data_IF_292282374939
#
_entry.id   IF_292282374939
#
_cell.length_a   1.000
_cell.length_b   1.000
_cell.length_c   1.000
_cell.angle_alpha   90.00
_cell.angle_beta   90.00
_cell.angle_gamma   90.00
#
_symmetry.space_group_name_H-M   'P 1'
#
loop_
_entity.id
_entity.type
_entity.pdbx_description
1 polymer ?
#
# COMPACT_ATOMS: atom_id res chain seq x y z
N UNK A 1 -31.26 -35.50 -36.03
CA UNK A 1 -29.81 -35.65 -35.93
C UNK A 1 -28.99 -36.31 -34.63
N UNK A 2 -28.49 -36.85 -34.56
CA UNK A 2 -27.70 -37.16 -33.09
C UNK A 2 -26.97 -36.05 -32.57
N UNK A 3 -27.69 -35.69 -31.30
CA UNK A 3 -27.18 -34.46 -30.53
C UNK A 3 -25.58 -35.36 -30.49
N UNK A 4 -24.55 -33.88 -31.00
CA UNK A 4 -23.20 -34.13 -30.95
C UNK A 4 -22.71 -34.07 -29.22
N UNK A 5 -21.79 -34.97 -28.47
CA UNK A 5 -21.72 -34.22 -27.12
C UNK A 5 -20.63 -33.09 -26.91
N UNK A 6 -21.08 -31.96 -25.53
CA UNK A 6 -20.75 -30.90 -25.67
C UNK A 6 -19.49 -31.23 -24.97
N UNK A 7 -18.07 -30.79 -26.17
CA UNK A 7 -16.96 -30.69 -25.51
C UNK A 7 -16.24 -30.12 -24.21
N UNK A 8 -15.26 -30.58 -23.76
CA UNK A 8 -14.99 -29.86 -22.43
C UNK A 8 -14.10 -28.44 -22.54
N UNK A 9 -14.25 -27.67 -23.87
CA UNK A 9 -14.14 -26.92 -24.21
C UNK A 9 -15.13 -26.14 -24.16
N UNK A 10 -16.32 -26.59 -24.99
CA UNK A 10 -17.52 -25.92 -24.82
C UNK A 10 -18.08 -25.88 -23.26
N UNK A 11 -17.37 -27.00 -22.69
CA UNK A 11 -17.84 -26.93 -20.88
C UNK A 11 -17.16 -25.67 -20.17
N UNK A 12 -15.77 -25.53 -20.51
CA UNK A 12 -15.14 -24.41 -19.87
C UNK A 12 -15.57 -23.18 -19.91
N UNK A 13 -15.80 -22.68 -21.56
CA UNK A 13 -16.51 -21.91 -22.50
C UNK A 13 -18.04 -21.31 -21.39
N UNK A 14 -18.93 -22.48 -21.19
CA UNK A 14 -19.95 -22.16 -20.13
C UNK A 14 -20.08 -22.08 -18.74
N UNK A 15 -19.13 -22.25 -18.55
CA UNK A 15 -18.32 -22.16 -16.48
C UNK A 15 -17.35 -20.68 -16.77
N UNK A 16 -16.56 -20.19 -17.79
CA UNK A 16 -16.53 -18.98 -17.99
C UNK A 16 -17.72 -17.94 -17.64
N UNK A 17 -18.67 -17.79 -18.89
CA UNK A 17 -19.79 -17.32 -18.93
C UNK A 17 -20.69 -17.21 -18.03
N UNK A 18 -20.91 -18.42 -16.82
CA UNK A 18 -21.73 -18.55 -15.64
C UNK A 18 -21.19 -17.71 -14.69
N UNK A 19 -19.79 -17.40 -14.28
CA UNK A 19 -18.95 -16.55 -13.30
C UNK A 19 -19.21 -15.00 -14.14
N UNK A 20 -19.19 -14.89 -15.52
CA UNK A 20 -19.05 -13.21 -16.02
C UNK A 20 -20.59 -12.97 -15.82
N UNK A 21 -21.44 -13.81 -16.25
CA UNK A 21 -22.93 -13.59 -15.84
C UNK A 21 -23.85 -13.57 -14.31
N UNK A 22 -23.27 -13.91 -13.41
CA UNK A 22 -23.16 -14.24 -12.13
C UNK A 22 -24.49 -15.18 -12.18
N UNK A 23 -24.39 -16.12 -12.81
CA UNK A 23 -25.68 -17.29 -12.74
C UNK A 23 -26.94 -17.46 -13.73
N UNK A 24 -26.84 -15.73 -14.73
CA UNK A 24 -28.08 -15.28 -15.65
C UNK A 24 -28.20 -16.22 -16.99
N UNK A 25 -28.75 -17.00 -16.53
CA UNK A 25 -29.17 -17.93 -17.92
C UNK A 25 -29.52 -17.14 -19.21
N UNK A 26 -30.41 -15.90 -19.35
CA UNK A 26 -30.60 -15.46 -20.44
C UNK A 26 -29.67 -14.65 -20.86
N UNK A 27 -28.64 -14.00 -19.66
CA UNK A 27 -27.32 -13.60 -20.71
C UNK A 27 -26.36 -14.42 -21.32
N UNK A 28 -26.13 -15.16 -20.14
CA UNK A 28 -25.07 -16.43 -20.73
C UNK A 28 -26.23 -17.27 -22.26
N UNK A 29 -26.63 -17.40 -22.47
CA UNK A 29 -27.48 -17.75 -23.43
C UNK A 29 -27.68 -16.61 -24.62
N UNK A 30 -27.27 -15.97 -24.33
CA UNK A 30 -27.00 -14.67 -25.33
C UNK A 30 -25.91 -14.52 -25.84
N UNK A 31 -24.89 -14.94 -24.98
CA UNK A 31 -23.26 -14.78 -24.63
C UNK A 31 -22.82 -15.85 -25.98
N UNK A 32 -23.41 -17.32 -25.59
CA UNK A 32 -23.11 -17.76 -26.24
C UNK A 32 -23.66 -18.65 -27.45
N UNK A 33 -24.33 -17.71 -27.83
CA UNK A 33 -25.56 -18.03 -28.57
C UNK A 33 -25.74 -19.57 -28.52
N UNK A 34 -26.82 -19.46 -27.31
CA UNK A 34 -27.34 -21.12 -27.51
C UNK A 34 -29.14 -20.76 -26.80
N UNK A 35 -29.60 -21.55 -26.98
CA UNK A 35 -30.85 -21.70 -25.72
C UNK A 35 -30.44 -21.33 -24.57
N UNK A 36 -31.81 -21.08 -23.85
CA UNK A 36 -31.54 -21.31 -22.67
C UNK A 36 -31.90 -22.87 -22.22
N UNK A 37 -32.86 -23.42 -23.11
CA UNK A 37 -32.84 -24.89 -22.45
C UNK A 37 -31.52 -25.35 -22.65
N UNK A 38 -30.56 -25.47 -23.37
CA UNK A 38 -29.11 -25.75 -23.63
C UNK A 38 -28.33 -25.04 -22.64
N UNK A 39 -28.16 -23.53 -22.53
CA UNK A 39 -27.54 -23.43 -21.07
C UNK A 39 -27.84 -23.89 -19.67
N UNK A 40 -29.06 -24.17 -19.59
CA UNK A 40 -29.80 -24.83 -18.14
C UNK A 40 -29.32 -26.45 -18.22
N UNK A 41 -29.09 -27.29 -19.33
CA UNK A 41 -28.35 -28.40 -19.42
C UNK A 41 -26.96 -28.29 -19.33
N UNK A 42 -26.19 -27.52 -20.25
CA UNK A 42 -24.71 -27.58 -19.99
C UNK A 42 -24.33 -26.91 -17.89
N UNK A 43 -25.65 -26.00 -17.19
CA UNK A 43 -25.30 -25.95 -15.59
C UNK A 43 -25.19 -26.99 -15.07
N UNK A 44 -26.66 -27.66 -15.29
CA UNK A 44 -26.78 -28.85 -14.44
C UNK A 44 -25.39 -29.86 -14.59
N UNK A 45 -25.11 -29.68 -15.54
CA UNK A 45 -23.45 -30.55 -16.12
C UNK A 45 -22.28 -30.37 -15.14
N UNK A 46 -22.14 -29.10 -15.18
CA UNK A 46 -21.18 -27.77 -14.78
C UNK A 46 -21.39 -28.42 -12.91
N UNK A 47 -22.54 -28.75 -12.62
CA UNK A 47 -22.78 -28.91 -11.21
C UNK A 47 -22.76 -30.25 -10.50
N UNK A 48 -23.19 -30.91 -11.55
CA UNK A 48 -22.99 -32.25 -11.87
C UNK A 48 -21.28 -33.24 -11.29
N UNK A 49 -20.78 -32.14 -11.93
CA UNK A 49 -19.31 -32.89 -12.05
C UNK A 49 -18.33 -31.88 -11.44
N UNK A 50 -18.81 -31.12 -10.45
CA UNK A 50 -18.18 -30.45 -8.85
C UNK A 50 -17.63 -29.01 -9.77
N UNK A 51 -17.44 -28.75 -11.27
CA UNK A 51 -16.65 -27.52 -11.76
C UNK A 51 -17.09 -26.13 -10.83
N UNK A 52 -18.33 -26.03 -11.15
CA UNK A 52 -18.93 -24.93 -10.19
C UNK A 52 -18.39 -24.74 -8.76
N UNK A 53 -18.54 -25.38 -8.15
CA UNK A 53 -17.58 -25.51 -6.68
C UNK A 53 -16.16 -25.70 -6.84
N UNK A 54 -16.04 -26.46 -7.34
CA UNK A 54 -14.23 -26.37 -7.50
C UNK A 54 -13.83 -25.07 -8.41
N UNK A 55 -14.29 -24.51 -9.64
CA UNK A 55 -13.77 -23.19 -9.24
C UNK A 55 -14.28 -21.83 -8.90
N UNK A 56 -15.56 -22.21 -7.57
CA UNK A 56 -15.81 -21.20 -6.42
C UNK A 56 -14.91 -21.08 -5.65
N UNK A 57 -14.34 -22.47 -5.11
CA UNK A 57 -13.42 -22.56 -3.81
C UNK A 57 -11.90 -22.20 -4.49
N UNK A 58 -11.26 -22.04 -5.42
CA UNK A 58 -10.41 -21.91 -5.86
C UNK A 58 -10.58 -20.40 -6.08
N UNK A 59 -11.81 -19.31 -7.05
CA UNK A 59 -11.58 -18.53 -6.56
C UNK A 59 -11.84 -17.72 -5.27
N UNK A 60 -12.52 -18.62 -3.92
CA UNK A 60 -12.23 -17.67 -2.82
C UNK A 60 -10.82 -18.13 -1.99
N UNK A 61 -9.74 -18.69 -2.64
CA UNK A 61 -8.30 -18.76 -2.33
C UNK A 61 -7.80 -17.97 -3.64
N UNK A 62 -8.25 -17.23 -4.26
CA UNK A 62 -7.64 -16.33 -5.57
C UNK A 62 -8.48 -15.00 -5.17
N UNK A 63 -8.69 -14.55 -4.27
CA UNK A 63 -9.37 -13.62 -4.00
C UNK A 63 -9.19 -12.39 -2.69
N UNK A 64 -8.38 -11.77 -3.11
CA UNK A 64 -8.29 -10.30 -2.87
C UNK A 64 -7.49 -9.49 -3.77
N UNK A 65 -7.74 -8.64 -4.93
CA UNK A 65 -6.91 -8.49 -6.19
C UNK A 65 -6.07 -7.62 -5.23
N UNK A 66 -4.34 -7.59 -5.38
CA UNK A 66 -3.61 -6.71 -5.07
C UNK A 66 -3.88 -5.42 -6.13
N UNK A 67 -3.73 -4.41 -5.79
CA UNK A 67 -4.34 -3.38 -6.62
C UNK A 67 -3.06 -1.81 -6.49
N UNK A 68 -2.91 -1.70 -7.62
CA UNK A 68 -1.60 -0.74 -7.91
C UNK A 68 -2.09 0.68 -7.44
N UNK A 69 -1.64 1.77 -6.94
CA UNK A 69 -2.05 2.92 -7.04
C UNK A 69 -3.16 3.31 -7.62
N UNK A 70 -4.39 3.17 -6.62
CA UNK A 70 -5.96 3.83 -7.23
C UNK A 70 -5.66 5.40 -7.58
N UNK A 71 -5.77 5.90 -8.80
CA UNK A 71 -5.90 7.42 -9.05
C UNK A 71 -7.33 6.91 -8.61
N UNK A 72 -7.38 8.78 -8.34
CA UNK A 72 -8.98 8.89 -8.20
C UNK A 72 -8.96 9.30 -9.99
N UNK A 73 -8.97 8.91 -11.42
CA UNK A 73 -9.54 8.72 -12.50
C UNK A 73 -10.86 9.08 -12.58
N UNK A 74 -11.28 10.21 -13.22
CA UNK A 74 -12.83 10.35 -13.37
C UNK A 74 -13.34 9.19 -14.43
N UNK A 75 -12.73 8.45 -14.94
CA UNK A 75 -12.85 7.25 -15.96
C UNK A 75 -13.30 6.11 -15.74
N UNK A 76 -13.03 5.33 -14.38
CA UNK A 76 -12.68 3.98 -14.07
C UNK A 76 -13.21 3.68 -12.50
N UNK A 77 -14.31 3.63 -12.10
CA UNK A 77 -14.53 3.28 -10.32
C UNK A 77 -13.87 1.86 -10.21
N UNK A 78 -12.47 2.01 -9.69
CA UNK A 78 -11.82 0.85 -9.05
C UNK A 78 -12.78 0.44 -8.29
N UNK A 79 -13.04 -1.06 -8.41
CA UNK A 79 -13.73 -1.48 -7.68
C UNK A 79 -13.03 -2.80 -6.65
N UNK A 80 -12.50 -2.50 -5.26
CA UNK A 80 -11.87 -3.47 -4.93
C UNK A 80 -13.13 -3.70 -3.73
N UNK A 81 -13.40 -5.59 -4.10
CA UNK A 81 -14.32 -5.84 -2.64
C UNK A 81 -12.90 -6.41 -1.72
N UNK A 82 -13.48 -6.15 -0.64
CA UNK A 82 -12.75 -6.51 0.50
C UNK A 82 -13.16 -7.30 1.19
N UNK A 83 -13.07 -8.85 1.46
CA UNK A 83 -13.65 -9.83 2.23
C UNK A 83 -14.20 -9.42 3.71
N UNK A 84 -15.03 -9.78 4.09
CA UNK A 84 -15.48 -9.46 5.51
C UNK A 84 -14.41 -10.44 5.95
N UNK A 85 -13.53 -10.35 7.11
CA UNK A 85 -13.32 -11.31 8.14
C UNK A 85 -14.01 -12.32 8.33
N UNK A 86 -13.42 -13.36 8.30
CA UNK A 86 -14.20 -14.78 8.86
C UNK A 86 -12.80 -15.63 9.16
N UNK A 87 -13.10 -16.23 10.85
CA UNK A 87 -12.21 -16.91 11.27
C UNK A 87 -12.13 -18.32 11.05
N UNK A 88 -13.12 -19.00 10.50
CA UNK A 88 -13.58 -20.20 10.49
C UNK A 88 -12.68 -20.54 8.80
N UNK A 89 -12.56 -19.21 8.11
CA UNK A 89 -11.63 -19.48 6.55
C UNK A 89 -10.44 -18.64 6.70
N UNK A 90 -10.24 -18.30 7.78
CA UNK A 90 -8.83 -17.57 7.40
C UNK A 90 -7.84 -17.59 7.51
N UNK A 91 -7.77 -18.91 8.85
CA UNK A 91 -6.54 -19.81 9.18
C UNK A 91 -5.94 -20.27 7.83
N UNK A 92 -6.25 -21.39 6.69
CA UNK A 92 -6.20 -21.57 5.71
C UNK A 92 -5.60 -20.90 4.64
N UNK A 93 -5.84 -19.15 4.46
CA UNK A 93 -5.46 -18.07 3.29
C UNK A 93 -3.78 -18.40 3.30
N UNK A 94 -3.15 -18.24 2.14
CA UNK A 94 -2.03 -17.49 2.33
C UNK A 94 -1.80 -16.18 3.26
N UNK A 95 0.05 -16.47 3.46
CA UNK A 95 0.16 -15.35 4.29
C UNK A 95 1.08 -14.56 3.29
N UNK A 96 0.68 -13.20 3.18
CA UNK A 96 1.76 -12.36 2.58
C UNK A 96 2.50 -11.86 3.60
N UNK A 97 3.90 -11.53 3.80
CA UNK A 97 4.90 -11.01 4.55
C UNK A 97 5.51 -9.66 3.37
N UNK A 98 4.71 -8.59 4.50
CA UNK A 98 5.48 -7.16 4.06
C UNK A 98 6.20 -7.03 5.13
N UNK A 99 7.48 -6.07 4.64
CA UNK A 99 8.42 -5.48 5.07
C UNK A 99 7.87 -4.04 5.19
N UNK A 100 7.35 -3.32 6.34
CA UNK A 100 6.50 -1.67 6.05
C UNK A 100 7.69 -0.69 6.94
N UNK A 101 8.01 0.00 6.19
CA UNK A 101 9.05 0.97 6.38
C UNK A 101 7.75 2.45 6.51
N UNK A 102 8.61 2.80 8.11
CA UNK A 102 7.60 4.37 8.28
C UNK A 102 8.41 5.63 7.21
N UNK A 103 7.75 6.67 8.18
CA UNK A 103 8.49 7.62 7.37
C UNK A 103 10.18 8.57 7.94
N UNK A 104 10.75 8.54 6.57
CA UNK A 104 11.92 8.55 6.63
C UNK A 104 13.18 9.59 6.62
N UNK A 105 12.30 10.78 6.05
CA UNK A 105 12.88 12.30 6.13
C UNK A 105 14.02 12.35 5.73
N UNK A 106 14.61 11.42 4.69
CA UNK A 106 16.04 12.06 4.06
C UNK A 106 15.90 13.43 3.91
N UNK A 107 17.73 13.67 4.02
CA UNK A 107 17.64 15.16 3.72
C UNK A 107 19.14 15.85 3.75
N UNK A 108 19.87 16.48 3.67
CA UNK A 108 21.19 16.35 3.19
C UNK A 108 21.34 16.93 4.60
N UNK A 109 22.98 16.41 4.68
CA UNK A 109 23.24 16.37 6.22
C UNK A 109 23.12 14.93 7.18
N UNK A 110 22.03 14.30 6.86
CA UNK A 110 21.93 13.04 7.91
C UNK A 110 22.19 11.93 7.20
N UNK A 111 23.03 11.04 8.48
CA UNK A 111 23.50 9.87 8.05
C UNK A 111 22.87 8.71 7.42
N UNK A 112 23.28 7.80 6.33
CA UNK A 112 22.41 7.20 6.15
C UNK A 112 22.09 5.77 6.60
N UNK A 113 23.19 5.32 7.73
CA UNK A 113 23.29 4.23 8.38
C UNK A 113 22.17 3.48 8.74
N UNK A 114 21.28 4.18 8.71
CA UNK A 114 19.82 3.52 9.29
C UNK A 114 19.24 2.71 8.15
N UNK A 115 19.00 3.47 6.98
CA UNK A 115 18.88 2.70 5.66
C UNK A 115 19.43 1.56 5.23
N UNK A 116 20.88 1.46 5.57
CA UNK A 116 21.53 0.14 5.50
C UNK A 116 21.20 -1.12 6.38
N UNK A 117 21.31 -0.34 7.54
CA UNK A 117 20.64 -0.99 8.78
C UNK A 117 19.02 -2.03 8.15
N UNK A 118 18.59 -1.33 7.54
CA UNK A 118 16.92 -1.63 7.15
C UNK A 118 17.45 -2.61 5.91
N UNK A 119 18.05 -2.24 5.10
CA UNK A 119 18.52 -3.23 3.68
C UNK A 119 18.94 -4.26 4.27
N UNK A 120 19.97 -4.83 5.46
CA UNK A 120 20.19 -5.52 5.62
C UNK A 120 19.34 -6.80 6.45
N UNK A 121 18.39 -6.03 7.43
CA UNK A 121 16.90 -6.32 7.32
C UNK A 121 16.38 -7.36 6.76
N UNK A 122 16.37 -6.72 5.62
CA UNK A 122 15.41 -6.67 4.18
C UNK A 122 15.69 -7.89 4.15
N UNK A 123 17.33 -8.09 3.25
CA UNK A 123 17.73 -9.05 2.60
C UNK A 123 17.70 -10.29 3.73
N UNK A 124 17.91 -10.33 4.82
CA UNK A 124 17.76 -11.10 6.06
C UNK A 124 16.61 -11.86 5.91
N UNK A 125 15.44 -10.97 6.00
CA UNK A 125 14.13 -11.77 6.38
C UNK A 125 12.78 -12.15 4.64
N UNK A 126 13.85 -11.63 4.20
CA UNK A 126 13.18 -11.88 2.62
C UNK A 126 11.36 -11.52 2.68
N UNK A 127 10.82 -10.68 3.07
CA UNK A 127 9.75 -10.24 2.43
C UNK A 127 9.24 -10.94 1.31
N UNK A 128 8.01 -11.18 0.87
CA UNK A 128 7.05 -10.90 -0.36
C UNK A 128 7.45 -9.68 -1.00
N UNK A 129 7.38 -8.87 0.00
CA UNK A 129 7.25 -7.44 -0.64
C UNK A 129 8.03 -6.13 0.25
N UNK A 130 8.62 -5.57 -0.22
CA UNK A 130 8.83 -4.09 0.44
C UNK A 130 8.00 -2.77 0.37
N UNK A 131 7.40 -2.16 1.64
CA UNK A 131 6.39 -0.46 1.20
C UNK A 131 7.31 0.19 2.11
N UNK A 132 7.45 1.72 1.19
CA UNK A 132 7.34 2.56 2.18
C UNK A 132 6.40 3.69 2.38
N UNK A 133 5.73 3.90 2.97
CA UNK A 133 4.52 4.58 3.68
C UNK A 133 4.47 5.76 3.02
N UNK A 134 5.65 6.34 2.20
CA UNK A 134 5.81 8.18 2.02
C UNK A 134 6.81 8.99 3.45
N UNK A 135 6.73 10.14 3.00
CA UNK A 135 7.58 10.94 3.64
C UNK A 135 9.37 10.62 3.50
N UNK A 136 9.08 9.74 2.62
CA UNK A 136 10.81 9.42 2.84
C UNK A 136 12.12 10.13 2.39
N UNK A 137 11.35 11.59 1.18
CA UNK A 137 11.92 12.55 1.21
C UNK A 137 11.34 14.02 2.03
N UNK A 138 12.54 14.48 2.73
CA UNK A 138 12.08 15.80 3.40
C UNK A 138 11.51 17.00 2.82
N UNK A 139 12.17 17.10 1.49
CA UNK A 139 11.36 18.38 0.57
C UNK A 139 11.39 19.84 1.21
N UNK A 140 12.10 20.28 1.98
CA UNK A 140 11.93 21.18 2.60
C UNK A 140 12.13 22.48 1.82
N UNK A 141 12.81 22.25 0.73
CA UNK A 141 13.22 23.13 -1.18
C UNK A 141 11.62 23.24 -1.87
N UNK A 142 10.48 22.76 -1.12
CA UNK A 142 9.33 22.45 -1.92
C UNK A 142 8.16 22.81 -0.78
N UNK A 143 8.93 23.41 0.55
CA UNK A 143 8.03 23.74 1.00
C UNK A 143 7.17 25.33 1.31
N UNK A 144 6.02 25.30 1.70
CA UNK A 144 5.31 26.42 1.89
C UNK A 144 4.88 27.59 3.29
N UNK A 145 5.51 26.78 4.44
CA UNK A 145 5.60 27.45 5.77
C UNK A 145 6.19 28.51 5.34
N UNK A 146 7.37 29.01 5.23
CA UNK A 146 7.94 29.83 5.63
C UNK A 146 7.97 31.29 4.85
N UNK A 147 7.38 32.55 5.58
CA UNK A 147 6.97 33.45 4.65
C UNK A 147 8.67 33.59 3.32
N UNK A 148 7.64 34.36 1.94
CA UNK A 148 8.82 34.64 1.33
C UNK A 148 9.37 35.51 1.23
N UNK A 149 11.32 35.84 1.18
CA UNK A 149 12.24 36.00 1.47
C UNK A 149 12.30 36.41 3.16
N UNK A 150 12.18 35.10 3.58
CA UNK A 150 12.49 35.22 5.09
C UNK A 150 13.92 34.52 5.41
N UNK A 151 14.74 34.92 6.52
CA UNK A 151 16.12 33.72 6.52
C UNK A 151 15.81 32.44 6.63
N UNK A 152 14.78 31.98 6.97
CA UNK A 152 14.36 30.26 6.95
C UNK A 152 14.25 30.18 5.61
N UNK A 153 13.32 30.43 4.70
CA UNK A 153 13.67 30.06 3.64
C UNK A 153 14.78 30.21 2.35
N UNK A 154 15.76 31.43 3.13
CA UNK A 154 17.10 31.81 2.14
C UNK A 154 18.16 30.37 2.81
N UNK A 155 18.04 29.53 4.62
CA UNK A 155 18.88 28.77 4.55
C UNK A 155 18.18 27.21 4.10
N UNK A 156 17.17 26.54 3.56
CA UNK A 156 16.82 25.60 2.76
C UNK A 156 17.77 25.08 1.96
N UNK A 157 18.19 23.90 2.24
CA UNK A 157 18.58 23.11 1.22
C UNK A 157 17.99 23.48 -0.19
N UNK A 158 18.65 23.21 -1.64
CA UNK A 158 18.39 23.05 -2.72
C UNK A 158 17.72 21.31 -2.81
N UNK A 159 16.93 21.66 -3.98
CA UNK A 159 15.84 20.61 -4.45
C UNK A 159 16.79 19.62 -5.06
N UNK A 160 18.08 20.03 -5.32
CA UNK A 160 19.26 18.90 -6.00
C UNK A 160 20.22 18.23 -4.66
N UNK A 161 20.39 18.66 -3.45
CA UNK A 161 20.57 18.24 -2.70
C UNK A 161 19.76 17.27 -2.14
N UNK A 162 18.37 18.18 -1.86
CA UNK A 162 17.56 16.64 -1.43
C UNK A 162 17.31 15.23 -2.38
N UNK A 163 17.51 15.87 -3.79
CA UNK A 163 17.71 14.65 -4.37
C UNK A 163 18.83 13.39 -4.02
N UNK A 164 19.83 14.12 -3.70
CA UNK A 164 21.31 13.59 -3.43
C UNK A 164 21.39 12.67 -2.54
N UNK A 165 20.51 13.59 -1.08
CA UNK A 165 20.45 12.78 0.20
C UNK A 165 19.19 11.64 0.19
N UNK A 166 18.50 11.34 -1.17
CA UNK A 166 17.37 10.31 -1.22
C UNK A 166 18.46 9.44 -2.43
N UNK A 167 19.50 9.62 -3.22
CA UNK A 167 20.16 8.35 -3.87
C UNK A 167 20.86 8.22 -2.65
N UNK A 168 21.49 8.89 -1.71
CA UNK A 168 22.75 8.35 -0.47
C UNK A 168 22.13 7.14 0.16
N UNK A 169 20.82 7.73 0.18
CA UNK A 169 20.05 6.66 1.30
C UNK A 169 19.56 5.14 0.51
N UNK A 170 19.05 5.36 -0.67
CA UNK A 170 18.48 4.37 -1.39
C UNK A 170 19.95 3.44 -1.85
N UNK A 171 21.04 4.11 -2.04
CA UNK A 171 22.11 3.30 -2.14
C UNK A 171 22.57 2.80 -1.22
N UNK A 172 22.75 3.14 -0.07
CA UNK A 172 23.11 2.39 1.30
C UNK A 172 22.06 1.03 1.18
N UNK A 173 20.70 1.88 1.28
CA UNK A 173 19.90 0.24 1.57
C UNK A 173 20.18 -0.45 0.67
N UNK A 174 20.59 -0.46 -0.70
CA UNK A 174 20.45 -1.59 -1.97
C UNK A 174 21.94 -1.94 -2.03
N UNK A 175 23.34 -1.75 -1.09
CA UNK A 175 24.66 -2.15 -1.35
C UNK A 175 24.16 -3.27 -0.29
N UNK A 176 23.12 -3.77 0.17
CA UNK A 176 22.63 -4.55 1.64
C UNK A 176 21.52 -5.66 1.20
N UNK A 177 20.39 -5.28 0.02
CA UNK A 177 20.02 -5.95 -1.06
C UNK A 177 19.72 -5.64 -2.77
N UNK A 178 19.90 -6.62 -3.36
CA UNK A 178 20.14 -6.75 -4.65
C UNK A 178 18.90 -5.93 -5.04
N UNK A 179 19.13 -4.77 -6.45
CA UNK A 179 18.11 -4.49 -7.16
C UNK A 179 16.07 -5.45 -7.63
N UNK A 180 15.23 -5.34 -6.93
CA UNK A 180 14.86 -6.10 -7.81
C UNK A 180 14.67 -7.19 -7.04
N UNK A 181 15.34 -7.87 -6.14
CA UNK A 181 15.60 -9.41 -5.13
C UNK A 181 13.97 -9.35 -4.77
N UNK A 182 13.55 -8.40 -4.15
CA UNK A 182 12.39 -8.30 -3.43
C UNK A 182 11.59 -6.71 -4.55
N UNK A 183 10.48 -7.19 -4.34
CA UNK A 183 9.43 -6.10 -4.83
C UNK A 183 9.48 -4.80 -3.83
N UNK A 184 9.54 -3.50 -4.26
CA UNK A 184 9.44 -2.50 -3.56
C UNK A 184 8.23 -1.26 -3.91
N UNK A 185 7.83 -0.89 -3.29
CA UNK A 185 6.60 0.23 -3.15
C UNK A 185 6.89 1.45 -2.43
N UNK A 186 6.60 2.36 -3.46
CA UNK A 186 6.48 3.63 -2.20
C UNK A 186 5.65 4.57 -2.64
N UNK A 187 4.80 4.48 -1.31
CA UNK A 187 3.69 5.52 -1.36
C UNK A 187 3.69 6.97 -1.38
N UNK A 188 4.00 8.09 -2.08
CA UNK A 188 3.96 9.62 -1.69
C UNK A 188 3.18 9.98 -0.49
N UNK A 189 4.17 10.39 0.80
CA UNK A 189 3.53 11.35 1.62
C UNK A 189 3.44 12.70 1.23
N UNK A 190 2.81 13.69 2.15
CA UNK A 190 2.54 15.13 1.97
C UNK A 190 4.00 16.14 1.78
N UNK A 191 5.11 15.67 2.05
CA UNK A 191 6.44 16.21 1.69
C UNK A 191 7.02 16.01 0.38
N UNK A 192 6.26 14.44 -0.03
CA UNK A 192 7.03 14.52 -1.84
C UNK A 192 6.11 15.45 -2.81
N UNK A 193 4.51 15.58 -1.83
CA UNK A 193 3.70 16.36 -2.41
C UNK A 193 3.48 17.90 -2.48
N UNK A 194 4.99 18.06 -1.69
CA UNK A 194 5.21 19.39 -1.77
C UNK A 194 6.10 20.14 -3.63
N UNK A 195 6.27 19.31 -4.14
CA UNK A 195 6.97 18.93 -5.41
C UNK A 195 5.76 19.60 -6.41
N UNK A 196 4.49 18.65 -6.37
CA UNK A 196 3.41 18.93 -7.22
C UNK A 196 3.40 20.32 -7.08
N UNK A 197 2.91 20.81 -5.69
CA UNK A 197 2.65 22.02 -5.37
C UNK A 197 3.53 23.12 -6.07
N UNK A 198 4.73 22.94 -6.03
CA UNK A 198 5.53 23.88 -6.22
C UNK A 198 5.30 24.35 -8.00
N UNK A 199 5.35 23.10 -8.34
CA UNK A 199 5.08 23.19 -10.07
C UNK A 199 3.56 23.64 -10.06
N UNK A 200 2.48 23.38 -9.42
CA UNK A 200 1.24 23.63 -10.05
C UNK A 200 1.22 25.56 -9.66
N UNK A 201 1.86 26.13 -8.94
CA UNK A 201 2.75 27.70 -8.91
C UNK A 201 3.60 28.38 -9.58
N UNK A 202 4.54 27.12 -10.12
CA UNK A 202 5.33 27.70 -10.87
C UNK A 202 5.16 26.88 -12.30
N UNK A 203 4.62 27.08 -13.32
CA UNK A 203 4.41 26.46 -14.30
C UNK A 203 5.14 26.16 -15.17
N UNK A 204 6.17 27.25 -15.47
CA UNK A 204 7.55 27.24 -16.07
C UNK A 204 8.88 25.42 -15.39
N UNK A 205 8.40 25.08 -14.11
CA UNK A 205 8.99 23.63 -13.88
C UNK A 205 7.75 22.72 -14.15
N UNK A 206 7.16 22.65 -14.38
CA UNK A 206 6.13 21.51 -14.53
C UNK A 206 6.71 20.63 -15.12
N UNK A 207 6.35 19.78 -14.24
CA UNK A 207 7.03 18.53 -15.32
C UNK A 207 8.48 17.93 -14.92
N UNK A 208 9.20 18.90 -14.42
CA UNK A 208 10.19 19.06 -14.03
C UNK A 208 10.90 18.27 -12.81
N UNK A 209 10.46 18.87 -11.67
CA UNK A 209 11.05 18.31 -10.75
C UNK A 209 10.26 16.80 -10.10
N UNK A 210 9.00 16.76 -10.41
CA UNK A 210 8.02 15.48 -10.24
C UNK A 210 8.84 14.74 -11.25
N UNK A 211 9.30 14.49 -12.24
CA UNK A 211 9.77 13.99 -13.31
C UNK A 211 11.18 13.62 -12.19
N UNK A 212 12.23 14.40 -12.01
CA UNK A 212 13.18 14.01 -11.06
C UNK A 212 13.14 13.07 -10.00
N UNK A 213 12.28 13.44 -9.00
CA UNK A 213 11.85 12.76 -7.99
C UNK A 213 11.48 11.21 -8.35
N UNK A 214 10.79 11.23 -9.13
CA UNK A 214 9.92 9.51 -9.98
C UNK A 214 11.11 8.93 -10.44
N UNK A 215 11.38 9.51 -11.19
CA UNK A 215 13.28 9.22 -11.81
C UNK A 215 13.73 8.46 -10.72
N UNK A 216 14.19 9.11 -9.67
CA UNK A 216 14.83 8.58 -7.83
C UNK A 216 14.47 7.71 -7.65
N UNK A 217 13.01 7.41 -7.31
CA UNK A 217 12.86 5.68 -7.10
C UNK A 217 12.41 4.71 -8.14
N UNK A 218 12.69 5.26 -9.43
CA UNK A 218 12.51 4.33 -10.76
C UNK A 218 13.60 3.85 -10.78
N UNK A 219 14.45 4.60 -10.66
CA UNK A 219 16.18 3.66 -11.00
C UNK A 219 16.56 2.54 -9.70
N UNK A 220 15.83 2.47 -8.78
CA UNK A 220 15.77 1.61 -7.36
C UNK A 220 15.13 1.06 -7.83
N UNK A 221 14.51 0.54 -8.89
CA UNK A 221 13.26 -0.52 -9.09
C UNK A 221 12.22 -0.30 -7.97
N UNK A 222 11.77 1.06 -7.17
CA UNK A 222 10.63 1.17 -6.29
C UNK A 222 9.77 1.65 -7.05
N UNK A 223 8.49 1.40 -7.21
CA UNK A 223 7.31 1.54 -7.64
C UNK A 223 6.61 2.65 -6.90
N UNK A 224 6.08 3.76 -7.76
CA UNK A 224 5.62 5.12 -6.89
C UNK A 224 3.95 4.72 -6.96
N UNK A 225 3.42 5.34 -6.05
CA UNK A 225 1.77 4.93 -5.69
C UNK A 225 1.61 6.72 -5.32
N UNK A 226 1.23 7.67 -5.85
CA UNK A 226 0.85 8.94 -5.69
C UNK A 226 0.59 9.48 -4.24
N UNK A 227 0.32 10.77 -4.02
CA UNK A 227 0.18 11.15 -2.25
C UNK A 227 -1.82 11.12 -2.69
N UNK A 228 -2.41 10.45 -1.13
CA UNK A 228 -3.70 10.19 -1.12
C UNK A 228 -4.15 9.22 -1.94
N UNK A 229 -3.13 8.47 -2.67
CA UNK A 229 -3.91 6.82 -3.47
C UNK A 229 -3.12 5.87 -2.59
N UNK A 230 -4.16 5.00 -3.08
CA UNK A 230 -3.95 3.80 -2.30
C UNK A 230 -3.77 2.74 -2.74
N UNK A 231 -3.06 1.92 -1.88
CA UNK A 231 -2.10 0.16 -2.54
C UNK A 231 -3.17 -0.29 -1.76
N UNK A 232 -3.24 -1.64 -2.43
CA UNK A 232 -4.02 -3.13 -1.83
C UNK A 232 -3.03 -3.93 -1.47
N UNK A 233 -2.78 -4.74 -0.63
CA UNK A 233 -2.15 -6.13 -0.53
C UNK A 233 -3.16 -7.32 0.33
N UNK A 234 -3.40 -8.06 -0.16
CA UNK A 234 -4.66 -9.11 0.88
C UNK A 234 -5.70 -8.85 1.46
N UNK A 235 -6.23 -7.45 0.63
CA UNK A 235 -7.32 -6.48 1.45
C UNK A 235 -7.52 -5.60 2.62
N UNK A 236 -5.93 -5.15 2.39
CA UNK A 236 -5.40 -4.39 3.33
C UNK A 236 -4.88 -2.67 2.18
N UNK A 237 -5.68 -2.02 2.90
CA UNK A 237 -4.86 -0.81 2.16
C UNK A 237 -4.16 -0.22 2.75
N UNK A 238 -2.89 0.53 1.92
CA UNK A 238 -1.97 1.11 2.48
C UNK A 238 -1.81 2.94 1.76
N UNK A 239 -1.84 3.51 2.58
CA UNK A 239 -1.87 5.29 2.47
C UNK A 239 -0.86 5.71 3.11
N UNK A 240 -0.36 7.18 2.64
CA UNK A 240 0.33 7.81 3.73
C UNK A 240 -0.24 8.12 5.06
N UNK A 241 -1.62 9.17 4.05
CA UNK A 241 -2.61 9.51 5.71
C UNK A 241 -4.09 9.14 4.88
N UNK A 242 -4.74 8.34 5.93
CA UNK A 242 -6.38 8.84 5.43
C UNK A 242 -6.43 9.85 5.55
N UNK A 243 -7.61 10.79 4.62
CA UNK A 243 -8.27 11.69 4.21
C UNK A 243 -9.63 11.98 4.69
N UNK A 244 -9.66 12.96 5.48
CA UNK A 244 -11.26 13.32 6.27
C UNK A 244 -11.97 13.69 4.49
N UNK A 245 -13.49 13.67 5.07
CA UNK A 245 -14.33 14.40 4.23
C UNK A 245 -14.30 15.95 3.75
N UNK A 246 -13.37 16.35 4.63
CA UNK A 246 -13.15 17.71 4.81
C UNK A 246 -11.47 18.07 3.63
N UNK A 247 -10.85 16.86 3.37
CA UNK A 247 -10.14 17.24 2.25
C UNK A 247 -8.72 17.16 3.49
N UNK A 248 -8.89 16.74 4.44
CA UNK A 248 -7.75 17.00 5.61
C UNK A 248 -7.33 15.10 6.06
N UNK A 249 -5.70 15.70 5.92
CA UNK A 249 -5.05 14.29 6.91
C UNK A 249 -5.87 14.20 8.35
N UNK A 250 -6.06 13.15 8.55
CA UNK A 250 -6.85 12.66 9.97
C UNK A 250 -5.52 12.96 10.90
N UNK A 251 -6.03 13.19 12.10
CA UNK A 251 -4.29 13.20 12.98
C UNK A 251 -4.90 13.64 14.24
N UNK A 252 -4.19 14.02 14.95
CA UNK A 252 -4.46 14.08 16.81
C UNK A 252 -3.96 13.01 17.09
N UNK A 253 -4.28 12.95 18.92
CA UNK A 253 -3.99 11.73 19.64
C UNK A 253 -3.91 11.02 19.03
N UNK A 254 -4.91 10.36 18.82
CA UNK A 254 -5.31 8.97 18.43
C UNK A 254 -6.37 8.42 17.47
N UNK A 255 -4.88 8.96 16.04
CA UNK A 255 -5.68 8.91 14.99
C UNK A 255 -6.33 7.79 14.14
N UNK A 256 -5.76 6.60 14.97
CA UNK A 256 -5.89 4.96 14.71
C UNK A 256 -7.52 4.63 14.90
N UNK A 257 -8.20 5.36 15.83
CA UNK A 257 -9.38 5.04 16.45
C UNK A 257 -10.37 6.17 15.55
N UNK A 258 -10.16 7.38 15.11
CA UNK A 258 -10.88 7.70 14.33
C UNK A 258 -10.71 7.31 13.04
N UNK A 259 -10.09 6.57 11.96
CA UNK A 259 -9.59 5.87 11.38
C UNK A 259 -10.21 4.61 11.23
N UNK A 260 -9.92 3.96 12.12
CA UNK A 260 -10.90 2.68 12.36
C UNK A 260 -12.74 2.41 12.74
N UNK A 261 -12.85 3.83 13.32
CA UNK A 261 -14.70 3.72 13.32
C UNK A 261 -14.85 4.35 12.10
N UNK A 262 -14.73 4.80 10.94
CA UNK A 262 -14.98 5.12 9.55
C UNK A 262 -14.68 4.18 8.76
N UNK A 263 -13.13 3.68 9.01
CA UNK A 263 -12.29 2.54 7.84
C UNK A 263 -13.63 1.22 7.52
N UNK A 264 -13.82 1.22 6.25
CA UNK A 264 -14.33 -0.58 6.49
C UNK A 264 -13.34 -1.61 6.19
N UNK A 265 -12.31 -1.45 5.92
CA UNK A 265 -11.14 -2.37 5.83
C UNK A 265 -9.96 -1.99 6.36
N UNK A 266 -8.81 -3.00 7.16
CA UNK A 266 -7.69 -3.01 7.48
C UNK A 266 -6.98 -1.91 6.77
N UNK A 267 -6.20 -0.88 7.74
CA UNK A 267 -5.35 0.37 7.28
C UNK A 267 -3.74 -0.04 7.32
N UNK A 268 -3.09 0.27 7.03
CA UNK A 268 -1.66 0.82 6.88
C UNK A 268 -1.48 2.22 6.83
N UNK A 269 -0.94 2.89 7.63
CA UNK A 269 -0.71 4.20 7.57
C UNK A 269 0.82 5.02 8.54
N UNK A 270 1.07 5.83 7.95
CA UNK A 270 2.26 6.70 8.92
C UNK A 270 1.92 8.64 8.91
N UNK A 271 2.82 9.00 8.65
CA UNK A 271 2.64 10.87 9.10
C UNK A 271 2.71 11.23 10.17
N UNK A 272 2.35 10.61 11.11
CA UNK A 272 2.10 10.96 12.62
C UNK A 272 3.70 10.47 14.09
N UNK A 273 4.22 9.70 13.28
CA UNK A 273 5.57 9.80 13.49
C UNK A 273 5.71 8.30 14.39
N UNK A 274 4.14 8.03 14.95
CA UNK A 274 4.19 7.43 16.13
C UNK A 274 3.78 6.26 15.82
N UNK A 275 4.43 4.71 16.49
CA UNK A 275 4.04 3.59 16.16
C UNK A 275 2.28 3.22 17.16
N UNK A 276 1.24 2.65 16.47
CA UNK A 276 0.41 2.31 16.85
C UNK A 276 -0.16 1.13 16.12
N UNK A 277 -0.53 0.01 16.87
CA UNK A 277 -1.45 -1.34 16.06
C UNK A 277 -2.28 -1.62 17.26
N UNK A 278 -4.04 -1.41 16.00
CA UNK A 278 -5.25 -1.30 17.08
C UNK A 278 -6.08 -2.61 16.20
N UNK A 279 -6.73 -3.32 17.01
CA UNK A 279 -8.00 -4.02 16.32
C UNK A 279 -8.84 -3.31 16.89
N UNK A 280 -10.01 -2.84 15.34
CA UNK A 280 -11.52 -2.38 15.89
C UNK A 280 -12.13 -3.25 15.70
N UNK A 281 -12.79 -3.62 16.81
CA UNK A 281 -14.54 -4.30 16.53
C UNK A 281 -15.25 -3.44 15.40
N UNK A 282 -16.26 -4.54 14.29
CA UNK A 282 -16.67 -3.83 14.16
C UNK A 282 -18.28 -4.42 14.02
N UNK A 283 -19.50 -3.43 14.07
CA UNK A 283 -20.86 -4.56 14.08
C UNK A 283 -21.06 -5.51 13.16
N UNK A 284 -21.33 -7.15 13.91
CA UNK A 284 -21.26 -8.20 13.23
C UNK A 284 -20.81 -9.12 13.88
N UNK A 285 -21.01 -10.57 13.89
CA UNK A 285 -20.43 -11.78 14.53
C UNK A 285 -18.83 -11.63 13.78
N UNK A 286 -18.11 -11.86 14.75
CA UNK A 286 -16.54 -12.14 14.83
C UNK A 286 -15.58 -10.95 13.93
N UNK A 287 -16.50 -9.67 13.58
CA UNK A 287 -15.97 -8.75 12.50
C UNK A 287 -15.12 -7.26 13.32
N UNK A 288 -14.01 -7.90 12.88
CA UNK A 288 -13.00 -6.59 12.79
C UNK A 288 -12.04 -6.24 11.91
N UNK A 289 -11.67 -4.55 12.20
CA UNK A 289 -10.48 -4.83 11.34
C UNK A 289 -9.01 -3.95 12.18
N UNK A 290 -8.10 -3.93 11.26
CA UNK A 290 -6.94 -3.64 11.84
C UNK A 290 -6.04 -2.08 11.59
N UNK A 291 -5.81 -1.21 12.50
CA UNK A 291 -5.13 0.18 11.99
C UNK A 291 -3.84 0.30 12.39
N UNK A 292 -2.97 0.08 11.89
CA UNK A 292 -1.38 -0.10 11.58
C UNK A 292 -0.88 1.04 11.40
N UNK A 293 -0.49 1.90 11.72
CA UNK A 293 0.34 3.30 12.47
C UNK A 293 1.63 2.92 12.35
N UNK A 294 2.87 3.13 11.50
CA UNK A 294 4.03 2.08 11.00
C UNK A 294 4.80 3.46 11.93
N UNK A 295 4.64 4.70 12.45
CA UNK A 295 5.58 5.71 13.28
C UNK A 295 6.78 6.03 11.97
N UNK A 296 7.93 6.19 12.66
CA UNK A 296 8.85 7.02 11.73
C UNK A 296 9.83 5.39 11.44
N UNK A 297 10.61 5.34 10.67
CA UNK A 297 11.73 5.25 10.24
C UNK A 297 13.38 5.63 10.34
N UNK A 298 13.32 6.73 11.00
CA UNK A 298 14.12 7.84 11.28
C UNK A 298 15.24 7.43 12.05
N UNK A 299 16.43 7.78 12.12
CA UNK A 299 17.50 7.47 12.93
C UNK A 299 16.95 7.92 14.38
N UNK A 300 17.36 6.78 15.52
CA UNK A 300 17.16 6.90 16.80
C UNK A 300 17.62 8.27 17.53
N UNK A 301 16.39 9.34 17.89
CA UNK A 301 16.40 9.97 18.77
C UNK A 301 16.39 11.41 17.93
N UNK A 302 16.36 11.48 17.05
CA UNK A 302 16.04 12.75 15.91
C UNK A 302 14.40 12.71 15.91
N UNK A 303 14.14 14.54 16.41
CA UNK A 303 13.50 15.05 16.19
C UNK A 303 13.54 15.98 15.04
N UNK A 304 12.38 16.13 14.32
CA UNK A 304 12.59 17.38 12.99
C UNK A 304 12.04 18.38 13.48
N UNK A 305 12.72 19.40 12.76
CA UNK A 305 12.52 21.07 13.40
C UNK A 305 10.77 21.66 13.68
N UNK A 306 10.10 21.33 12.29
CA UNK A 306 8.52 21.30 12.93
C UNK A 306 7.88 20.52 14.22
N UNK A 307 8.68 20.12 14.63
CA UNK A 307 8.59 19.25 15.76
C UNK A 307 9.02 19.46 17.40
N UNK A 308 9.51 20.57 16.64
CA UNK A 308 10.05 21.67 17.70
C UNK A 308 9.41 22.48 18.68
N UNK A 309 8.97 21.88 20.10
CA UNK A 309 8.39 22.49 21.50
C UNK A 309 7.18 22.46 21.00
N UNK A 310 6.64 20.50 20.26
CA UNK A 310 5.22 20.03 20.15
C UNK A 310 5.64 18.98 21.54
N UNK A 311 4.18 18.80 21.62
CA UNK A 311 4.23 16.96 22.51
C UNK A 311 4.62 16.38 21.23
N UNK A 312 5.34 15.07 21.48
CA UNK A 312 5.99 14.44 20.63
C UNK A 312 5.59 12.88 21.12
N UNK A 313 5.88 11.92 20.64
CA UNK A 313 5.85 10.74 21.40
C UNK A 313 6.48 9.71 20.32
N UNK A 314 7.36 9.92 19.37
CA UNK A 314 7.96 9.48 18.23
C UNK A 314 8.90 8.43 18.37
N UNK A 315 8.48 7.10 17.34
CA UNK A 315 9.06 5.89 17.32
C UNK A 315 9.72 6.04 16.20
N UNK A 316 10.70 4.90 16.59
CA UNK A 316 12.36 4.65 15.46
C UNK A 316 11.88 3.59 15.31
N UNK A 317 11.62 2.50 13.54
CA UNK A 317 12.03 1.31 13.86
C UNK A 317 11.15 1.24 12.23
N UNK A 318 11.10 -0.03 12.06
CA UNK A 318 10.47 -0.95 11.27
C UNK A 318 9.19 -1.76 11.30
N UNK A 319 8.62 -2.30 10.57
CA UNK A 319 7.32 -3.36 10.64
C UNK A 319 7.21 -4.69 10.07
N UNK A 320 7.31 -5.92 10.32
CA UNK A 320 7.19 -7.02 9.23
C UNK A 320 5.88 -6.95 9.73
N UNK A 321 4.88 -6.93 9.15
CA UNK A 321 3.56 -7.06 8.88
C UNK A 321 3.48 -8.57 8.24
N UNK A 322 2.25 -9.54 9.06
CA UNK A 322 2.00 -11.09 8.16
C UNK A 322 0.28 -9.92 8.01
N UNK A 323 -0.20 -9.93 6.55
CA UNK A 323 -1.61 -9.89 5.75
C UNK A 323 -1.92 -11.60 5.79
N UNK A 324 -2.97 -11.58 5.91
CA UNK A 324 -3.97 -12.19 5.49
C UNK A 324 -5.46 -12.17 5.73
N UNK A 325 -6.32 -12.50 4.99
CA UNK A 325 -7.84 -12.36 4.64
C UNK A 325 -8.53 -10.85 5.03
N UNK A 326 -7.52 -10.23 4.33
CA UNK A 326 -7.99 -8.48 4.76
C UNK A 326 -7.19 -7.67 5.71
N UNK A 327 -6.74 -8.27 6.58
CA UNK A 327 -6.23 -8.09 7.80
C UNK A 327 -4.67 -8.30 8.05
N UNK A 328 -3.83 -7.09 9.12
CA UNK A 328 -2.60 -7.65 9.55
C UNK A 328 -3.15 -8.48 10.55
N UNK A 329 -2.65 -9.99 10.45
CA UNK A 329 -2.74 -10.65 11.48
C UNK A 329 -1.56 -10.57 12.25
N UNK A 330 -0.43 -9.85 12.43
CA UNK A 330 0.62 -9.73 13.11
C UNK A 330 1.40 -8.61 12.63
N UNK A 331 1.53 -7.77 13.62
CA UNK A 331 2.77 -6.73 13.26
C UNK A 331 4.32 -7.26 14.32
N UNK A 332 5.15 -7.04 13.71
CA UNK A 332 6.60 -6.78 14.45
C UNK A 332 7.14 -5.72 14.64
N UNK A 333 7.32 -4.73 15.43
CA UNK A 333 7.95 -3.62 15.52
C UNK A 333 9.06 -4.00 15.52
N UNK A 334 9.99 -3.49 14.82
CA UNK A 334 11.76 -3.42 15.22
C UNK A 334 12.53 -2.42 14.78
N UNK A 335 12.44 -2.05 16.55
CA UNK A 335 13.06 -0.66 16.64
C UNK A 335 14.64 -0.16 15.94
N UNK A 336 14.63 0.86 15.83
CA UNK A 336 15.96 1.49 15.36
C UNK A 336 17.30 1.46 15.97
N UNK A 337 16.89 0.82 17.14
CA UNK A 337 17.95 0.89 18.29
C UNK A 337 18.13 -0.94 18.09
N UNK A 338 16.90 -2.01 18.06
CA UNK A 338 17.70 -2.98 17.78
C UNK A 338 18.36 -3.48 16.64
N UNK A 339 17.66 -2.87 15.17
CA UNK A 339 18.74 -2.39 14.22
C UNK A 339 20.13 -2.08 14.06
N UNK A 340 20.21 -1.05 14.82
CA UNK A 340 21.87 -0.64 15.18
C UNK A 340 22.40 -1.33 15.77
N UNK A 341 22.15 -2.23 17.05
CA UNK A 341 22.68 -2.91 18.04
C UNK A 341 22.75 -4.59 16.65
N UNK A 342 22.08 -5.06 15.88
CA UNK A 342 22.56 -5.90 14.94
C UNK A 342 23.15 -5.53 13.92
N UNK A 343 23.36 -4.51 13.54
CA UNK A 343 23.82 -4.29 12.14
C UNK A 343 25.38 -3.14 11.81
N UNK A 344 25.29 -2.29 13.08
CA UNK A 344 26.04 -1.21 13.17
C UNK A 344 27.59 -2.07 13.25
#
# INVERSE_FOLDING_TARGET
MPAHPVSDEEMQRTLAAYFAHGGNQSRMADDLGLSRGGIQDRIKRLRRDGLIREAQQAAQENYTPDIDGIALSIDAKPRVRVRAYNVSVTKDLPVRRVLAIGDTHWKPGQGVEHMRWIGRYAAESRPDNVVHIGDALDMESCEFHSAAGSASQMNRPSFQDEISAGEDALEAYHSEIGLGEVPHDVIYGNHEYRVERLEELAPNLAGTLTLQRDQLFARYRWKTTPYRHWLFFEGVGFIHVPISIMGKPIGGRYPENIIGNQATHSIVFGHTHRNNNITVPKIGINNSITITNLGSAMPHGYVPSYAEGCTTGLTYGIHELRLRGGRVESDKFVSMLELEERYA
#
